data_IF_683804083651
#
_entry.id   IF_683804083651
#
_cell.length_a   1.000
_cell.length_b   1.000
_cell.length_c   1.000
_cell.angle_alpha   90.00
_cell.angle_beta   90.00
_cell.angle_gamma   90.00
#
_symmetry.space_group_name_H-M   'P 1'
#
loop_
_entity.id
_entity.type
_entity.pdbx_description
1 polymer ?
#
# COMPACT_ATOMS: atom_id res chain seq x y z
N UNK A 1 -13.14 12.49 -15.54
CA UNK A 1 -13.70 11.02 -15.58
C UNK A 1 -13.88 10.72 -14.52
N UNK A 2 -14.98 9.51 -14.41
CA UNK A 2 -14.92 9.21 -13.21
C UNK A 2 -14.93 7.49 -13.69
N UNK A 3 -13.97 7.26 -12.10
CA UNK A 3 -14.36 5.75 -12.05
C UNK A 3 -14.56 4.89 -11.03
N UNK A 4 -14.88 3.67 -10.90
CA UNK A 4 -15.32 2.89 -10.11
C UNK A 4 -14.38 1.89 -9.40
N UNK A 5 -14.01 2.28 -8.87
CA UNK A 5 -13.11 0.98 -7.84
C UNK A 5 -13.08 0.58 -6.76
N UNK A 6 -12.50 -0.55 -5.73
CA UNK A 6 -12.80 -0.97 -4.71
C UNK A 6 -11.68 -0.18 -3.86
N UNK A 7 -11.83 0.50 -2.68
CA UNK A 7 -11.06 0.28 -2.01
C UNK A 7 -10.82 -0.04 -0.65
N UNK A 8 -9.92 -0.72 0.12
CA UNK A 8 -10.34 -1.77 1.02
C UNK A 8 -11.39 -2.49 1.66
N UNK A 9 -12.09 -3.15 0.21
CA UNK A 9 -13.11 -3.66 0.18
C UNK A 9 -13.94 -2.85 0.20
N UNK A 10 -14.26 -1.62 0.00
CA UNK A 10 -15.22 -0.39 -0.53
C UNK A 10 -15.29 -0.02 -1.36
N UNK A 11 -16.53 0.02 -2.47
CA UNK A 11 -17.14 0.28 -3.10
C UNK A 11 -16.83 1.93 -3.33
N UNK A 12 -16.35 2.29 -4.32
CA UNK A 12 -15.96 3.90 -3.97
C UNK A 12 -16.09 4.40 -5.72
N UNK A 13 -16.45 5.39 -5.88
CA UNK A 13 -16.53 6.34 -7.23
C UNK A 13 -15.77 7.84 -6.99
N UNK A 14 -14.58 7.93 -7.87
CA UNK A 14 -13.90 8.74 -7.92
C UNK A 14 -13.85 9.74 -9.00
N UNK A 15 -13.83 10.90 -8.68
CA UNK A 15 -13.70 11.67 -10.19
C UNK A 15 -12.35 12.38 -10.21
N UNK A 16 -11.31 11.75 -11.79
CA UNK A 16 -10.39 12.47 -11.78
C UNK A 16 -10.24 12.35 -12.73
N UNK A 17 -8.85 13.28 -12.85
CA UNK A 17 -8.18 13.79 -14.47
C UNK A 17 -7.68 12.90 -15.08
N UNK A 18 -7.44 12.47 -16.47
CA UNK A 18 -6.78 11.73 -17.43
C UNK A 18 -5.52 11.51 -17.31
N UNK A 19 -4.61 12.46 -16.42
CA UNK A 19 -3.22 12.36 -16.31
C UNK A 19 -2.82 12.30 -14.61
N UNK A 20 -4.25 12.02 -14.12
CA UNK A 20 -3.88 12.18 -12.45
C UNK A 20 -3.46 10.55 -11.95
N UNK A 21 -2.08 10.72 -11.23
CA UNK A 21 -1.44 9.20 -10.81
C UNK A 21 -2.40 8.83 -9.97
N UNK A 22 -2.56 7.33 -9.57
CA UNK A 22 -3.26 6.63 -8.37
C UNK A 22 -2.63 7.06 -7.14
N UNK A 23 -1.69 7.50 -7.38
CA UNK A 23 -0.78 7.99 -5.87
C UNK A 23 -1.83 9.01 -5.78
N UNK A 24 -2.11 10.34 -6.65
CA UNK A 24 -2.66 11.88 -6.23
C UNK A 24 -3.93 11.64 -6.01
N UNK A 25 -4.99 10.65 -6.58
CA UNK A 25 -5.96 10.13 -6.21
C UNK A 25 -6.03 9.55 -4.95
N UNK A 26 -5.15 8.33 -4.90
CA UNK A 26 -5.23 7.83 -2.98
C UNK A 26 -5.34 9.09 -1.99
N UNK A 27 -4.09 9.76 -2.38
CA UNK A 27 -3.89 11.10 -1.55
C UNK A 27 -4.89 12.18 -1.01
N UNK A 28 -5.17 12.23 -2.17
CA UNK A 28 -6.71 12.99 -2.22
C UNK A 28 -7.93 12.67 -1.55
N UNK A 29 -7.93 11.40 -1.32
CA UNK A 29 -8.92 10.57 -0.76
C UNK A 29 -8.51 10.28 0.25
N UNK A 30 -7.89 10.24 0.95
CA UNK A 30 -6.98 10.59 2.50
C UNK A 30 -5.93 9.03 2.66
N UNK A 31 -5.94 8.51 1.57
CA UNK A 31 -4.83 7.35 1.81
C UNK A 31 -3.32 7.66 1.71
N UNK A 32 -2.87 8.48 2.83
CA UNK A 32 -2.19 8.80 3.36
C UNK A 32 -0.54 7.63 3.67
N UNK A 33 -0.98 6.62 4.07
CA UNK A 33 -0.07 5.36 3.51
C UNK A 33 1.08 5.44 2.02
N UNK A 34 0.18 5.84 1.07
CA UNK A 34 1.00 5.76 0.06
C UNK A 34 1.63 6.91 -0.20
N UNK A 35 3.35 6.56 -0.05
CA UNK A 35 4.07 7.76 0.38
C UNK A 35 4.37 9.31 -1.01
N UNK A 36 4.07 10.36 -0.56
CA UNK A 36 4.35 11.27 -1.62
C UNK A 36 5.66 11.52 -1.22
N UNK A 37 6.64 11.96 -2.20
CA UNK A 37 7.60 12.60 -2.07
C UNK A 37 8.98 11.76 -2.05
N UNK A 38 9.09 10.36 -2.20
CA UNK A 38 9.43 9.93 -2.84
C UNK A 38 10.12 10.13 -4.30
N UNK A 39 11.11 8.79 -4.95
CA UNK A 39 11.18 9.17 -6.28
C UNK A 39 10.10 9.59 -7.61
N UNK A 40 8.70 9.40 -7.25
CA UNK A 40 8.14 9.37 -8.01
C UNK A 40 8.15 8.90 -9.67
N UNK A 41 9.66 8.16 -9.87
CA UNK A 41 10.01 7.49 -11.33
C UNK A 41 9.48 5.81 -11.02
N UNK A 42 9.37 5.38 -9.75
CA UNK A 42 8.06 3.72 -9.44
C UNK A 42 10.37 2.61 -9.09
N UNK A 43 11.24 3.98 -8.42
CA UNK A 43 12.14 3.36 -8.38
C UNK A 43 12.16 2.31 -6.74
N UNK A 44 11.55 3.68 -5.86
CA UNK A 44 11.84 3.44 -4.18
C UNK A 44 10.64 2.99 -3.55
N UNK A 45 9.61 2.53 -4.29
CA UNK A 45 8.51 1.35 -3.30
C UNK A 45 7.88 1.94 -2.68
N UNK A 46 8.27 3.55 -2.03
CA UNK A 46 7.20 4.22 -0.56
C UNK A 46 5.77 4.34 -1.29
N UNK A 47 5.43 4.22 -2.24
CA UNK A 47 4.36 4.36 -2.81
C UNK A 47 3.56 3.41 -3.43
N UNK A 48 3.78 2.21 -2.96
CA UNK A 48 3.43 0.92 -3.29
C UNK A 48 1.82 0.85 -2.33
N UNK A 49 1.02 0.19 -3.48
CA UNK A 49 -0.03 -0.30 -3.11
C UNK A 49 -0.32 -1.82 -3.74
N UNK A 50 -1.62 -2.07 -3.18
CA UNK A 50 -1.83 -3.39 -3.57
C UNK A 50 -2.63 -3.20 -4.94
N UNK A 51 -2.52 -4.20 -5.77
CA UNK A 51 -3.64 -3.56 -6.97
C UNK A 51 -4.22 -5.04 -7.32
N UNK A 52 -4.91 -5.53 -7.11
CA UNK A 52 -5.70 -7.16 -7.04
C UNK A 52 -5.00 -7.96 -6.16
N UNK A 53 -4.29 -7.53 -5.10
CA UNK A 53 -3.47 -8.04 -4.53
C UNK A 53 -1.97 -8.57 -4.54
N UNK A 54 -1.35 -7.56 -6.03
CA UNK A 54 0.12 -7.44 -6.28
C UNK A 54 0.66 -6.20 -6.10
N UNK A 55 1.31 -5.56 -5.37
CA UNK A 55 2.44 -4.78 -5.42
C UNK A 55 2.53 -3.86 -6.63
N UNK A 56 2.26 -2.11 -6.61
CA UNK A 56 2.43 -1.73 -7.62
C UNK A 56 2.64 -0.61 -7.01
N UNK A 57 3.87 0.39 -7.68
CA UNK A 57 3.91 1.57 -7.81
C UNK A 57 2.66 2.86 -8.26
N UNK A 58 2.03 3.40 -7.10
CA UNK A 58 1.08 4.39 -7.62
C UNK A 58 1.73 5.64 -7.89
N UNK A 59 2.66 5.87 -7.68
CA UNK A 59 3.26 7.36 -8.70
C UNK A 59 3.75 7.48 -10.21
N UNK A 60 3.48 5.82 -10.82
CA UNK A 60 3.54 5.80 -11.98
C UNK A 60 2.45 4.85 -12.82
N UNK A 61 1.18 4.68 -12.01
CA UNK A 61 0.00 4.35 -12.62
C UNK A 61 -0.84 5.26 -12.62
N UNK A 62 -1.46 5.78 -13.65
CA UNK A 62 -2.35 6.55 -13.86
C UNK A 62 -3.98 5.71 -13.41
N UNK A 63 -4.54 6.89 -12.59
CA UNK A 63 -5.91 6.30 -11.89
C UNK A 63 -6.66 5.85 -12.77
N UNK A 64 -6.93 6.53 -13.91
CA UNK A 64 -7.74 6.11 -15.00
C UNK A 64 -7.90 4.64 -15.40
N UNK A 65 -6.29 4.20 -15.42
CA UNK A 65 -6.24 2.41 -15.81
C UNK A 65 -6.68 1.26 -14.31
N UNK A 66 -7.25 1.66 -13.28
CA UNK A 66 -7.55 0.95 -12.13
C UNK A 66 -9.21 0.80 -12.14
N UNK A 67 -10.01 1.32 -12.85
CA UNK A 67 -11.06 1.38 -13.20
C UNK A 67 -11.68 -0.33 -13.32
N UNK A 68 -12.14 -0.48 -11.94
CA UNK A 68 -13.27 -2.12 -11.84
C UNK A 68 -12.30 -2.76 -11.29
N UNK A 69 -11.18 -2.40 -10.81
CA UNK A 69 -10.11 -3.42 -9.97
C UNK A 69 -10.06 -2.66 -8.27
N UNK A 70 -9.17 -3.78 -7.59
CA UNK A 70 -9.34 -3.86 -6.30
C UNK A 70 -8.20 -3.03 -5.67
N UNK A 71 -8.15 -2.21 -4.97
CA UNK A 71 -6.85 -1.46 -4.05
C UNK A 71 -6.48 -1.73 -3.02
N UNK A 72 -5.36 -2.42 -2.07
CA UNK A 72 -5.37 -2.67 -0.79
C UNK A 72 -4.31 -1.03 -0.66
N UNK A 73 -5.01 -0.63 0.64
CA UNK A 73 -3.97 0.12 1.68
C UNK A 73 -3.67 -0.34 2.28
N UNK A 74 -2.41 0.17 3.20
CA UNK A 74 -2.12 0.41 4.73
C UNK A 74 -3.06 0.52 5.63
N UNK A 75 -4.38 1.59 5.07
CA UNK A 75 -5.23 1.86 6.00
C UNK A 75 -6.17 0.85 6.13
N UNK A 76 -5.79 -0.42 5.21
CA UNK A 76 -7.21 -1.59 5.41
C UNK A 76 -7.16 -2.64 6.42
N UNK A 77 -5.51 -2.00 7.04
CA UNK A 77 -5.20 -3.39 7.67
C UNK A 77 -4.99 -2.96 9.44
N UNK A 78 -5.54 -3.33 10.17
CA UNK A 78 -5.96 -3.15 11.09
C UNK A 78 -6.57 -1.41 11.32
N UNK A 79 -6.62 -1.01 12.71
CA UNK A 79 -7.09 0.02 13.09
C UNK A 79 -6.75 1.55 13.04
N UNK A 80 -7.49 2.03 12.48
CA UNK A 80 -6.95 3.68 11.93
C UNK A 80 -8.67 4.31 12.36
N UNK A 81 -8.73 4.68 13.92
CA UNK A 81 -9.63 5.31 14.44
C UNK A 81 -10.13 6.77 13.45
N UNK A 82 -8.60 7.45 13.45
CA UNK A 82 -8.93 8.92 12.73
C UNK A 82 -9.14 9.23 11.22
N UNK A 83 -9.39 7.94 10.87
CA UNK A 83 -9.97 7.82 9.57
C UNK A 83 -11.27 7.82 9.45
N UNK A 84 -11.74 7.13 10.07
CA UNK A 84 -13.45 6.93 10.51
C UNK A 84 -13.84 5.13 9.42
N UNK A 85 -12.59 5.11 8.91
CA UNK A 85 -12.77 3.66 8.35
C UNK A 85 -11.58 2.40 8.74
N UNK A 86 -12.40 1.84 9.55
CA UNK A 86 -11.58 1.01 10.31
C UNK A 86 -12.45 -0.46 10.38
N UNK A 87 -12.11 -1.36 9.60
CA UNK A 87 -13.13 -2.67 9.73
C UNK A 87 -12.46 -3.61 10.77
N UNK A 88 -11.59 -3.89 11.06
CA UNK A 88 -10.19 -4.34 12.04
C UNK A 88 -10.25 -3.79 12.92
N UNK A 89 -10.33 -4.19 14.69
CA UNK A 89 -9.90 -3.82 15.86
C UNK A 89 -8.29 -3.78 15.93
N UNK A 90 -7.77 -3.31 16.27
CA UNK A 90 -6.31 -3.79 16.65
C UNK A 90 -5.20 -3.37 15.06
N UNK A 91 -3.87 -4.05 15.75
CA UNK A 91 -3.03 -4.22 14.47
C UNK A 91 -3.19 -5.79 13.41
N UNK A 92 -2.76 -5.44 12.60
CA UNK A 92 -2.76 -6.97 11.77
C UNK A 92 -1.62 -7.22 11.84
N UNK A 93 -1.22 -8.75 12.03
CA UNK A 93 -0.40 -9.47 12.65
C UNK A 93 0.99 -9.50 12.08
N UNK A 94 1.23 -8.71 10.91
CA UNK A 94 2.46 -8.25 10.07
C UNK A 94 2.47 -6.65 10.48
N UNK A 95 1.46 -6.12 10.90
CA UNK A 95 2.13 -4.47 11.47
C UNK A 95 2.82 -4.85 12.82
N UNK A 96 1.75 -6.18 13.78
CA UNK A 96 2.33 -6.54 15.12
C UNK A 96 3.83 -6.79 15.01
N UNK A 97 3.93 -7.62 14.25
CA UNK A 97 5.64 -8.63 14.12
C UNK A 97 6.46 -7.21 13.64
N UNK A 98 6.33 -6.18 12.74
CA UNK A 98 7.24 -5.30 12.56
C UNK A 98 7.32 -4.51 13.81
N UNK A 99 6.70 -4.50 14.51
CA UNK A 99 6.70 -3.67 15.90
C UNK A 99 7.48 -4.46 17.14
N UNK A 100 7.19 -5.53 17.14
CA UNK A 100 8.03 -6.69 17.78
C UNK A 100 9.16 -7.10 17.89
N UNK A 101 9.69 -7.15 16.79
CA UNK A 101 11.32 -7.11 16.29
C UNK A 101 11.85 -6.03 16.15
N UNK A 102 11.25 -4.89 16.14
CA UNK A 102 12.09 -3.12 15.96
C UNK A 102 12.30 -3.04 14.74
N UNK A 103 11.72 -3.35 13.61
CA UNK A 103 11.73 -3.31 12.11
C UNK A 103 11.20 -1.76 11.70
N UNK A 104 10.98 -0.84 12.65
CA UNK A 104 10.56 0.46 12.34
C UNK A 104 11.69 1.38 12.80
N UNK A 105 12.16 2.34 11.89
CA UNK A 105 12.77 3.70 12.77
C UNK A 105 11.60 5.04 12.36
N UNK A 106 12.27 5.46 11.15
CA UNK A 106 11.77 6.57 10.79
C UNK A 106 9.88 6.53 10.42
N UNK A 107 9.70 5.28 9.94
CA UNK A 107 8.63 4.66 9.43
C UNK A 107 8.07 4.57 8.29
N UNK A 108 9.02 5.42 7.17
CA UNK A 108 8.28 6.15 5.74
C UNK A 108 8.24 4.88 5.30
N UNK A 109 8.98 4.49 4.79
CA UNK A 109 9.62 2.96 4.14
C UNK A 109 7.70 1.46 4.55
N UNK A 110 7.78 1.90 6.11
CA UNK A 110 7.03 0.60 6.85
C UNK A 110 5.52 0.26 5.72
N UNK A 111 4.71 1.42 5.54
CA UNK A 111 3.84 1.05 5.08
C UNK A 111 3.58 0.18 3.81
N UNK A 112 4.69 0.63 2.85
CA UNK A 112 4.69 -0.37 1.59
C UNK A 112 5.51 -2.06 1.48
N UNK A 113 6.52 -1.77 2.87
CA UNK A 113 7.17 -3.24 3.13
C UNK A 113 6.01 -3.88 3.84
N UNK A 114 5.31 -3.57 4.60
CA UNK A 114 3.97 -4.34 5.37
C UNK A 114 3.24 -4.90 4.11
N UNK A 115 2.66 -4.24 3.29
CA UNK A 115 1.78 -4.17 2.24
C UNK A 115 2.55 -5.46 1.31
N UNK A 116 3.82 -5.78 1.04
CA UNK A 116 4.38 -6.61 0.16
C UNK A 116 4.49 -7.80 1.19
N UNK A 117 5.37 -7.61 2.03
CA UNK A 117 4.88 -8.59 3.14
C UNK A 117 3.83 -9.69 3.40
N UNK A 118 2.62 -8.80 2.94
CA UNK A 118 1.14 -9.22 3.39
C UNK A 118 0.65 -9.78 1.96
N UNK A 119 0.92 -9.40 0.82
CA UNK A 119 0.97 -10.11 -0.88
C UNK A 119 2.04 -11.12 -0.66
N UNK A 120 2.87 -10.89 -0.06
CA UNK A 120 3.78 -12.85 -0.05
C UNK A 120 3.06 -13.58 0.47
N UNK A 121 2.42 -12.93 2.10
CA UNK A 121 2.00 -14.13 3.02
C UNK A 121 1.01 -14.75 2.32
N UNK A 122 -0.02 -14.21 1.41
CA UNK A 122 -0.88 -14.61 0.56
C UNK A 122 -0.45 -15.40 -0.06
N UNK A 123 0.66 -15.81 -0.93
CA UNK A 123 0.55 -16.30 -1.54
C UNK A 123 1.20 -17.57 -1.15
N UNK A 124 2.13 -18.12 -0.34
CA UNK A 124 3.19 -18.09 -0.01
C UNK A 124 2.91 -18.15 1.96
N UNK A 125 2.58 -19.52 2.18
CA UNK A 125 2.74 -18.96 3.83
C UNK A 125 3.21 -19.83 4.96
N UNK A 126 4.40 -19.99 4.08
CA UNK A 126 6.08 -20.47 4.74
C UNK A 126 6.92 -20.30 3.78
N UNK A 127 7.34 -18.79 3.52
CA UNK A 127 8.37 -17.98 2.85
C UNK A 127 9.54 -18.61 3.14
N UNK A 128 10.84 -18.66 1.90
CA UNK A 128 11.96 -19.10 2.24
C UNK A 128 12.63 -17.53 2.68
N UNK A 129 13.58 -17.32 3.73
CA UNK A 129 14.24 -15.88 3.61
C UNK A 129 14.90 -14.99 1.90
N UNK A 130 14.98 -16.30 1.27
CA UNK A 130 15.19 -15.65 -0.19
C UNK A 130 13.77 -14.90 -0.74
N UNK A 131 12.89 -15.78 -0.55
CA UNK A 131 11.47 -15.16 -1.23
C UNK A 131 10.85 -13.48 -0.26
N UNK A 132 11.52 -13.47 1.51
CA UNK A 132 11.31 -12.58 1.87
C UNK A 132 11.90 -11.53 1.22
N UNK A 133 13.21 -11.65 1.04
CA UNK A 133 13.86 -10.47 0.57
C UNK A 133 13.71 -10.05 -1.00
N UNK A 134 13.66 -11.09 -1.73
CA UNK A 134 12.86 -10.67 -3.07
C UNK A 134 11.56 -9.54 -3.11
N UNK A 135 10.36 -10.16 -2.13
CA UNK A 135 9.28 -9.37 -2.04
C UNK A 135 9.50 -8.01 -1.17
N UNK A 136 10.30 -7.80 -0.31
CA UNK A 136 10.63 -6.57 0.33
C UNK A 136 12.17 -5.46 -0.61
N UNK A 137 12.01 -6.48 -1.80
CA UNK A 137 13.43 -5.49 -2.73
C UNK A 137 13.09 -4.24 -3.07
N UNK A 138 11.27 -4.59 -3.38
CA UNK A 138 10.89 -3.16 -4.31
C UNK A 138 10.92 -1.98 -3.10
N UNK A 139 10.94 -1.90 -2.13
CA UNK A 139 10.86 -0.89 -1.52
C UNK A 139 12.22 -0.46 -0.66
N UNK A 140 12.79 0.64 -1.06
CA UNK A 140 13.89 1.12 -0.33
C UNK A 140 13.55 1.71 1.16
N UNK A 141 14.55 1.49 1.87
CA UNK A 141 14.88 1.73 3.17
C UNK A 141 16.35 2.57 3.18
N UNK A 142 16.22 3.31 3.85
CA UNK A 142 18.01 4.22 4.44
C UNK A 142 18.01 4.00 5.64
N UNK A 143 17.01 3.35 6.85
CA UNK A 143 17.35 3.24 7.88
C UNK A 143 18.20 2.16 8.20
N UNK A 144 17.55 1.13 7.74
CA UNK A 144 17.55 0.14 8.20
C UNK A 144 18.75 -1.06 7.03
#
# INVERSE_FOLDING_TARGET
>A
MIIRVQVNGEHVEWEICLDETLLDSLRRHGFFGAKFGGCKSGECGACAVLLDGKPVNSCTLFAAQVNGHSIDTIEGMGEHPEQGWMKKKGLHPIQRAFLEVGAIQCGYCTPAMVLAAKSLLETEKKPTEAQVREALSGVLCRCT
#
